data_IF_494930405470
#
_entry.id   IF_494930405470
#
_cell.length_a   1.000
_cell.length_b   1.000
_cell.length_c   1.000
_cell.angle_alpha   90.00
_cell.angle_beta   90.00
_cell.angle_gamma   90.00
#
_symmetry.space_group_name_H-M   'P 1'
#
loop_
_entity.id
_entity.type
_entity.pdbx_description
1 polymer ?
#
# COMPACT_ATOMS: atom_id res chain seq x y z
N UNK A 1 -47.57 3.02 -8.97
CA UNK A 1 -46.07 3.60 -8.70
C UNK A 1 -45.67 3.61 -7.29
N UNK A 2 -47.05 2.82 -6.41
CA UNK A 2 -46.77 2.54 -4.96
C UNK A 2 -46.10 1.12 -4.34
N UNK A 3 -46.75 0.24 -5.05
CA UNK A 3 -46.56 -1.21 -4.62
C UNK A 3 -44.76 -1.52 -4.84
N UNK A 4 -44.36 -0.82 -5.68
CA UNK A 4 -42.86 -1.33 -5.84
C UNK A 4 -42.04 -0.43 -4.70
N UNK A 5 -42.06 0.56 -4.30
CA UNK A 5 -41.60 1.34 -3.03
C UNK A 5 -41.77 0.26 -1.86
N UNK A 6 -42.94 0.12 -1.32
CA UNK A 6 -43.36 -0.09 -0.35
C UNK A 6 -42.66 -1.73 0.01
N UNK A 7 -42.50 -2.40 -1.29
CA UNK A 7 -41.78 -3.67 -1.70
C UNK A 7 -40.44 -3.74 -1.02
N UNK A 8 -39.59 -2.91 -1.88
CA UNK A 8 -38.47 -2.49 -1.23
C UNK A 8 -38.08 -2.25 0.01
N UNK A 9 -38.78 -1.15 0.73
CA UNK A 9 -38.88 -1.17 2.26
C UNK A 9 -38.89 -1.93 3.05
N UNK A 10 -40.06 -3.29 2.68
CA UNK A 10 -39.81 -3.99 3.53
C UNK A 10 -38.83 -5.26 3.49
N UNK A 11 -38.20 -5.20 2.32
CA UNK A 11 -37.11 -6.14 1.76
C UNK A 11 -35.68 -5.60 2.07
N UNK A 12 -35.71 -4.01 2.11
CA UNK A 12 -33.70 -3.92 2.38
C UNK A 12 -33.17 -4.44 3.76
N UNK A 13 -32.07 -4.50 3.73
CA UNK A 13 -31.57 -5.21 5.13
C UNK A 13 -31.25 -3.69 6.13
N UNK A 14 -31.47 -4.29 7.18
CA UNK A 14 -31.04 -3.62 8.17
C UNK A 14 -29.69 -2.65 8.24
N UNK A 15 -29.88 -1.39 8.69
CA UNK A 15 -28.81 -0.53 8.75
C UNK A 15 -27.83 -1.04 9.70
N UNK A 16 -26.77 -0.16 9.75
CA UNK A 16 -25.65 -0.22 10.99
C UNK A 16 -26.52 0.09 12.16
N UNK A 17 -25.48 -0.88 13.16
CA UNK A 17 -26.68 -0.89 15.03
C UNK A 17 -25.44 0.82 15.03
N UNK A 18 -26.76 1.13 16.15
CA UNK A 18 -26.31 2.46 16.51
C UNK A 18 -24.79 1.96 17.25
N UNK A 19 -23.91 3.54 16.92
CA UNK A 19 -22.90 3.38 17.37
C UNK A 19 -21.75 3.29 16.32
N UNK A 20 -21.86 2.70 15.58
CA UNK A 20 -21.17 1.90 14.53
C UNK A 20 -21.23 2.80 13.02
N UNK A 21 -20.30 3.45 12.62
CA UNK A 21 -19.88 4.15 11.41
C UNK A 21 -19.24 3.09 10.29
N UNK A 22 -19.60 3.24 9.17
CA UNK A 22 -18.73 2.44 7.82
C UNK A 22 -18.25 3.23 7.05
N UNK A 23 -16.67 3.32 6.93
CA UNK A 23 -16.18 4.07 5.95
C UNK A 23 -15.27 3.14 4.71
N UNK A 24 -15.00 3.21 3.58
CA UNK A 24 -13.78 2.57 2.74
C UNK A 24 -12.58 3.88 2.62
N UNK A 25 -11.63 3.55 3.66
CA UNK A 25 -10.62 4.06 3.77
C UNK A 25 -9.33 3.45 2.53
N UNK A 26 -8.87 3.75 2.14
CA UNK A 26 -7.58 3.48 1.16
C UNK A 26 -6.27 4.07 1.65
N UNK A 27 -5.36 3.68 1.90
CA UNK A 27 -4.00 3.90 2.24
C UNK A 27 -3.35 3.97 0.98
N UNK A 28 -2.89 5.09 0.44
CA UNK A 28 -1.60 5.62 -0.58
C UNK A 28 -0.17 5.32 0.29
N UNK A 29 0.78 4.68 -0.77
CA UNK A 29 1.84 4.84 -0.44
C UNK A 29 2.87 5.53 -1.27
N UNK A 30 4.15 5.54 -1.13
CA UNK A 30 4.33 6.95 -2.31
C UNK A 30 5.65 5.01 -2.55
N UNK A 31 5.09 4.64 -3.50
CA UNK A 31 6.32 3.47 -4.12
C UNK A 31 7.84 4.60 -4.80
N UNK A 32 9.09 4.32 -4.78
CA UNK A 32 9.96 5.00 -5.42
C UNK A 32 11.46 3.74 -5.54
N UNK A 33 11.28 3.79 -6.47
CA UNK A 33 12.45 2.29 -7.00
C UNK A 33 13.57 3.59 -7.48
N UNK A 34 14.88 2.38 -6.87
CA UNK A 34 15.91 2.97 -6.72
C UNK A 34 16.84 2.36 -7.78
N UNK A 35 17.72 2.71 -8.30
CA UNK A 35 18.69 2.31 -9.37
C UNK A 35 19.95 3.11 -9.83
N UNK A 36 21.19 2.28 -9.64
CA UNK A 36 22.25 2.94 -9.27
C UNK A 36 22.38 3.26 -10.94
N UNK A 37 23.21 4.90 -10.71
CA UNK A 37 23.45 5.90 -11.86
C UNK A 37 24.36 5.36 -13.18
N UNK A 38 25.66 4.24 -12.72
CA UNK A 38 26.37 3.62 -13.28
C UNK A 38 26.23 2.31 -13.05
N UNK A 39 26.37 1.77 -14.34
CA UNK A 39 26.23 0.14 -15.01
C UNK A 39 27.38 -0.42 -13.94
N UNK A 40 26.93 -1.55 -13.97
CA UNK A 40 27.81 -2.45 -12.54
C UNK A 40 27.74 -3.60 -12.01
N UNK A 41 28.36 -4.59 -11.25
CA UNK A 41 27.87 -5.61 -10.45
C UNK A 41 27.55 -5.18 -8.94
N UNK A 42 26.87 -5.52 -8.56
CA UNK A 42 26.11 -5.56 -6.93
C UNK A 42 27.11 -6.49 -6.59
N UNK A 43 28.50 -5.69 -5.62
CA UNK A 43 28.75 -6.52 -4.64
C UNK A 43 28.56 -6.88 -3.63
N UNK A 44 28.11 -6.34 -2.71
CA UNK A 44 27.20 -6.61 -1.35
C UNK A 44 25.50 -5.99 -1.36
N UNK A 45 24.85 -6.65 -1.09
CA UNK A 45 23.57 -5.98 -0.33
C UNK A 45 23.98 -5.88 1.14
N UNK A 46 23.36 -4.29 1.99
CA UNK A 46 23.64 -4.49 2.71
C UNK A 46 22.11 -4.46 3.43
N UNK A 47 21.17 -5.06 2.97
CA UNK A 47 19.18 -4.56 3.71
C UNK A 47 19.05 -6.26 3.39
N UNK A 48 17.91 -6.10 4.01
CA UNK A 48 16.62 -7.34 3.83
C UNK A 48 15.54 -6.88 3.61
N UNK A 49 14.53 -7.65 2.83
CA UNK A 49 13.09 -7.21 2.51
C UNK A 49 12.79 -6.92 3.93
N UNK A 50 11.52 -6.08 3.61
CA UNK A 50 10.92 -5.53 4.70
C UNK A 50 11.43 -4.56 6.01
N UNK A 51 12.59 -4.28 5.81
CA UNK A 51 13.99 -3.92 6.51
C UNK A 51 13.66 -1.98 6.53
N UNK A 52 13.63 -1.60 8.04
CA UNK A 52 13.16 -0.09 7.61
C UNK A 52 14.63 0.33 8.08
N UNK A 53 15.03 1.09 6.80
CA UNK A 53 15.90 2.20 6.52
C UNK A 53 16.11 3.86 6.67
N UNK A 54 16.77 4.79 6.75
CA UNK A 54 16.85 5.58 6.65
C UNK A 54 17.04 6.48 5.72
N UNK A 55 16.90 7.97 5.69
CA UNK A 55 17.50 8.32 4.15
C UNK A 55 19.08 8.39 4.38
N UNK A 56 19.73 8.61 3.27
CA UNK A 56 21.20 8.27 3.51
C UNK A 56 22.07 7.08 3.53
N UNK A 57 20.83 6.32 4.54
CA UNK A 57 21.64 4.77 4.44
C UNK A 57 22.41 4.30 3.38
N UNK A 58 23.02 3.43 3.37
CA UNK A 58 23.79 2.51 2.51
C UNK A 58 23.07 1.60 1.97
N UNK A 59 22.28 1.28 1.34
CA UNK A 59 22.09 -0.16 0.77
C UNK A 59 21.93 -1.31 0.21
N UNK A 60 23.21 -1.14 -0.92
CA UNK A 60 24.29 -1.90 -1.68
C UNK A 60 25.85 -1.15 -1.81
N UNK A 61 26.74 -2.31 -1.92
CA UNK A 61 27.69 -1.75 -2.44
C UNK A 61 28.19 -2.38 -4.16
N UNK A 62 28.41 -1.30 -4.96
CA UNK A 62 28.75 -1.61 -6.62
C UNK A 62 30.29 -2.35 -5.93
N UNK A 63 30.60 -3.34 -7.20
CA UNK A 63 31.90 -4.10 -7.43
C UNK A 63 32.71 -2.96 -8.36
N UNK A 64 33.59 -2.40 -7.77
CA UNK A 64 34.58 -1.06 -8.22
C UNK A 64 35.84 -1.80 -8.89
N UNK A 65 36.01 -3.41 -8.85
CA UNK A 65 37.35 -3.81 -9.10
C UNK A 65 37.31 -4.02 -10.40
N UNK A 66 38.17 -3.20 -11.45
CA UNK A 66 38.13 -3.14 -12.96
C UNK A 66 39.25 -4.58 -13.44
#
# INVERSE_FOLDING_TARGET
MGARRAAWWLLRPPGLPAGFASSNGRIEATEVDIASKIAGRIDTILVKEGQFVHQGEVLARMDTGY
#
